data_IF_898564090320
#
_entry.id   IF_898564090320
#
_cell.length_a   1.000
_cell.length_b   1.000
_cell.length_c   1.000
_cell.angle_alpha   90.00
_cell.angle_beta   90.00
_cell.angle_gamma   90.00
#
_symmetry.space_group_name_H-M   'P 1'
#
loop_
_entity.id
_entity.type
_entity.pdbx_description
1 polymer ?
#
# COMPACT_ATOMS: atom_id res chain seq x y z
N UNK A 1 17.57 32.06 -8.10
CA UNK A 1 16.18 31.78 -7.44
C UNK A 1 15.92 31.50 -6.28
N UNK A 2 15.16 32.76 -5.33
CA UNK A 2 15.05 32.57 -3.98
C UNK A 2 14.97 31.19 -3.42
N UNK A 3 15.39 30.42 -3.23
CA UNK A 3 14.54 29.37 -2.40
C UNK A 3 13.51 29.43 -1.44
N UNK A 4 12.14 28.91 -1.92
CA UNK A 4 11.15 29.19 -0.93
C UNK A 4 11.45 28.23 0.61
N UNK A 5 12.05 28.70 1.33
CA UNK A 5 12.05 28.23 2.45
C UNK A 5 10.23 27.61 2.84
N UNK A 6 9.73 26.33 2.41
CA UNK A 6 8.50 25.72 2.59
C UNK A 6 8.91 25.09 4.44
N UNK A 7 8.14 26.00 5.50
CA UNK A 7 8.02 25.99 6.36
C UNK A 7 7.27 25.18 6.85
N UNK A 8 7.44 24.34 7.60
CA UNK A 8 6.22 22.61 7.75
C UNK A 8 5.10 23.90 9.06
N UNK A 9 3.54 23.99 8.71
CA UNK A 9 3.06 24.29 9.93
C UNK A 9 2.42 23.29 10.23
N UNK A 10 2.18 23.38 11.88
CA UNK A 10 1.65 22.41 12.69
C UNK A 10 0.72 22.98 12.54
N UNK A 11 -0.58 22.21 12.59
CA UNK A 11 -1.57 22.56 13.26
C UNK A 11 -1.98 21.78 14.95
N UNK A 12 -2.96 22.19 15.88
CA UNK A 12 -2.98 21.80 17.09
C UNK A 12 -2.96 20.29 17.02
N UNK A 13 -2.26 19.84 18.26
CA UNK A 13 -2.27 18.33 18.27
C UNK A 13 -3.21 17.75 18.87
N UNK A 14 -4.03 16.87 18.76
CA UNK A 14 -5.04 16.27 19.26
C UNK A 14 -4.34 15.70 20.81
N UNK A 15 -5.16 14.84 21.89
CA UNK A 15 -5.07 14.43 22.98
C UNK A 15 -4.10 13.12 22.78
N UNK A 16 -4.50 12.24 21.65
CA UNK A 16 -3.80 11.11 20.80
C UNK A 16 -2.22 11.67 20.87
N UNK A 17 -2.49 12.10 20.02
CA UNK A 17 -0.88 13.08 19.17
C UNK A 17 0.26 13.41 20.11
N UNK A 18 -0.42 13.71 21.43
CA UNK A 18 0.30 14.25 22.54
C UNK A 18 0.64 13.63 23.40
N UNK A 19 -0.27 12.18 23.54
CA UNK A 19 0.38 10.89 24.27
C UNK A 19 1.41 10.81 23.77
N UNK A 20 1.33 10.60 22.18
CA UNK A 20 2.57 9.90 21.45
C UNK A 20 3.88 10.91 21.91
N UNK A 21 3.45 12.02 21.72
CA UNK A 21 4.82 12.56 21.83
C UNK A 21 5.34 12.95 23.32
N UNK A 22 4.90 12.62 23.92
CA UNK A 22 4.76 12.99 25.87
C UNK A 22 5.48 11.96 26.72
N UNK A 23 5.05 10.16 26.01
CA UNK A 23 4.68 9.38 26.85
C UNK A 23 6.61 9.01 27.81
N UNK A 24 7.10 9.01 27.43
CA UNK A 24 8.38 8.64 27.32
C UNK A 24 9.43 10.25 28.04
N UNK A 25 8.26 11.14 28.44
CA UNK A 25 9.02 12.25 28.96
C UNK A 25 8.94 11.98 30.41
N UNK A 26 10.20 13.02 31.37
CA UNK A 26 10.64 12.57 32.65
C UNK A 26 9.28 12.24 33.70
N UNK A 27 7.99 12.79 33.59
CA UNK A 27 6.71 13.55 34.16
C UNK A 27 6.18 12.49 33.88
N UNK A 28 5.97 11.89 33.05
CA UNK A 28 4.82 10.71 32.01
C UNK A 28 5.06 9.47 33.36
N UNK A 29 3.75 9.16 33.91
CA UNK A 29 3.45 7.98 34.63
C UNK A 29 3.73 6.86 33.87
N UNK A 30 4.02 6.83 32.21
CA UNK A 30 4.07 5.39 31.39
C UNK A 30 5.67 5.71 30.46
N UNK A 31 6.28 6.57 31.26
CA UNK A 31 7.64 6.40 30.80
C UNK A 31 8.43 5.00 30.90
N UNK A 32 8.35 4.35 31.86
CA UNK A 32 8.85 3.38 31.91
C UNK A 32 8.58 1.95 31.15
N UNK A 33 7.04 2.45 30.35
CA UNK A 33 7.45 1.12 29.27
C UNK A 33 8.05 1.35 28.31
N UNK A 34 8.42 0.00 27.89
CA UNK A 34 9.36 -0.41 26.64
C UNK A 34 9.28 0.20 25.50
N UNK A 35 7.95 0.51 25.04
CA UNK A 35 7.92 0.98 23.72
C UNK A 35 6.01 1.33 23.76
N UNK A 36 6.04 1.44 22.33
CA UNK A 36 4.51 2.46 21.90
C UNK A 36 4.32 1.51 20.43
N UNK A 37 2.69 1.42 20.97
CA UNK A 37 2.00 0.36 19.72
C UNK A 37 1.31 1.74 19.08
N UNK A 38 0.86 2.21 17.52
CA UNK A 38 -0.23 3.17 17.54
C UNK A 38 -0.58 2.60 16.06
N UNK A 39 -2.24 1.93 16.12
CA UNK A 39 -2.42 1.38 15.02
C UNK A 39 -3.75 2.34 14.73
N UNK A 40 -4.57 1.84 13.70
CA UNK A 40 -6.08 2.38 13.34
C UNK A 40 -6.27 2.97 11.90
N UNK A 41 -6.91 3.92 12.03
CA UNK A 41 -7.20 4.25 10.52
C UNK A 41 -6.23 5.23 9.83
N UNK A 42 -6.46 5.53 8.47
CA UNK A 42 -5.84 6.04 7.56
C UNK A 42 -5.88 7.33 7.93
N UNK A 43 -4.51 8.28 7.61
CA UNK A 43 -4.90 9.64 7.92
C UNK A 43 -5.30 10.48 8.96
N UNK A 44 -5.35 9.63 10.13
CA UNK A 44 -5.15 9.62 11.58
C UNK A 44 -4.19 10.51 11.96
N UNK A 45 -3.05 11.03 11.52
CA UNK A 45 -1.80 11.79 12.25
C UNK A 45 -1.00 11.11 12.60
N UNK A 46 -1.10 9.71 12.94
CA UNK A 46 -0.33 8.79 14.18
C UNK A 46 1.04 8.61 13.18
N UNK A 47 1.47 8.57 12.58
CA UNK A 47 3.08 8.72 11.41
C UNK A 47 3.61 9.73 11.64
N UNK A 48 2.81 11.15 12.09
CA UNK A 48 3.59 12.66 11.74
C UNK A 48 3.57 12.47 13.17
N UNK A 49 2.69 12.44 14.51
CA UNK A 49 3.16 12.29 15.80
C UNK A 49 4.15 11.35 16.29
N UNK A 50 4.29 10.42 15.66
CA UNK A 50 5.20 9.22 16.20
C UNK A 50 6.76 9.71 15.56
N UNK A 51 6.78 9.41 14.46
CA UNK A 51 8.02 9.89 14.00
C UNK A 51 8.58 10.94 14.66
N UNK A 52 7.69 12.13 14.43
CA UNK A 52 8.47 13.38 15.40
C UNK A 52 8.79 13.24 16.86
N UNK A 53 8.41 12.38 17.54
CA UNK A 53 7.90 11.72 18.84
C UNK A 53 9.83 11.30 18.88
N UNK A 54 9.68 9.79 17.98
CA UNK A 54 10.86 9.42 18.36
C UNK A 54 12.23 9.45 17.98
N UNK A 55 12.70 10.84 16.95
CA UNK A 55 13.34 11.78 17.01
C UNK A 55 13.59 12.07 18.00
N UNK A 56 12.72 13.23 19.03
CA UNK A 56 12.66 13.79 19.98
C UNK A 56 12.97 13.21 21.53
N UNK A 57 12.34 11.84 21.37
CA UNK A 57 12.92 11.18 22.44
C UNK A 57 14.22 10.65 22.13
N UNK A 58 15.32 9.80 21.02
CA UNK A 58 16.30 9.74 20.68
C UNK A 58 17.12 10.92 20.88
N UNK A 59 16.97 11.83 20.75
CA UNK A 59 17.70 12.94 20.64
C UNK A 59 17.90 13.78 22.24
N UNK A 60 16.85 13.15 23.20
CA UNK A 60 17.00 13.96 24.55
C UNK A 60 17.48 12.85 25.46
N UNK A 61 17.76 11.60 25.15
CA UNK A 61 17.81 10.40 25.65
C UNK A 61 19.30 10.25 25.50
N UNK A 62 19.61 10.10 24.33
CA UNK A 62 20.68 9.28 24.17
C UNK A 62 22.04 10.71 22.70
N UNK A 63 23.48 10.08 22.86
CA UNK A 63 24.21 10.88 21.92
C UNK A 63 25.45 10.17 21.81
N UNK A 64 25.64 9.96 19.98
CA UNK A 64 26.70 9.52 19.88
C UNK A 64 26.15 7.88 19.22
N UNK A 65 24.25 7.42 19.47
CA UNK A 65 24.07 6.57 19.62
C UNK A 65 22.94 5.91 17.34
N UNK A 66 23.09 5.10 17.66
CA UNK A 66 22.50 4.26 16.17
C UNK A 66 21.15 3.94 16.69
N UNK A 67 20.02 4.72 15.63
CA UNK A 67 18.51 4.26 15.97
C UNK A 67 18.43 3.71 14.39
N UNK A 68 17.03 2.84 14.57
CA UNK A 68 16.38 2.90 13.14
C UNK A 68 15.26 2.61 13.01
N UNK A 69 14.49 3.16 11.40
CA UNK A 69 13.57 3.39 10.58
C UNK A 69 13.67 2.86 9.88
N UNK A 70 12.44 1.84 10.40
CA UNK A 70 11.79 0.76 8.81
C UNK A 70 10.39 1.12 8.52
N UNK A 71 10.80 0.88 7.06
CA UNK A 71 9.44 0.77 6.46
C UNK A 71 9.40 -0.41 5.33
N UNK A 72 8.40 -0.88 5.06
CA UNK A 72 8.10 -1.82 3.85
C UNK A 72 8.87 -2.17 2.22
N UNK A 73 9.49 -0.56 2.28
CA UNK A 73 10.49 -0.35 1.33
C UNK A 73 11.26 1.13 1.74
N UNK A 74 12.43 1.41 1.44
CA UNK A 74 13.68 2.40 2.35
C UNK A 74 12.83 3.61 0.79
N UNK A 75 12.25 3.14 -0.39
CA UNK A 75 11.99 4.33 -1.01
C UNK A 75 10.16 4.83 -0.86
N UNK A 76 9.33 3.85 0.11
CA UNK A 76 8.12 4.57 0.23
C UNK A 76 8.66 5.21 1.86
N UNK A 77 9.47 4.54 2.68
CA UNK A 77 9.77 5.37 3.89
C UNK A 77 9.92 7.04 3.26
N UNK A 78 11.12 6.53 2.70
CA UNK A 78 11.46 8.32 2.27
C UNK A 78 10.53 9.28 2.31
N UNK A 79 9.30 8.77 1.34
CA UNK A 79 8.68 9.67 0.99
C UNK A 79 7.34 9.79 1.96
N UNK A 80 7.06 8.76 2.73
CA UNK A 80 5.83 9.19 3.58
C UNK A 80 6.19 9.99 4.59
N UNK A 81 7.27 9.38 5.18
CA UNK A 81 7.80 9.85 6.46
C UNK A 81 8.95 10.53 6.85
N UNK A 82 10.12 10.43 5.95
CA UNK A 82 11.42 10.90 6.51
C UNK A 82 11.29 12.56 5.33
N UNK A 83 10.64 12.72 4.79
CA UNK A 83 10.35 13.97 3.82
C UNK A 83 9.43 14.88 4.64
N UNK A 84 8.71 14.64 5.39
CA UNK A 84 8.06 15.41 5.89
C UNK A 84 8.92 15.47 7.22
N UNK A 85 9.40 14.71 8.14
CA UNK A 85 9.76 14.81 9.38
C UNK A 85 11.00 15.78 9.02
N UNK A 86 11.92 15.61 8.04
CA UNK A 86 12.88 16.54 8.09
C UNK A 86 12.82 17.79 8.04
N UNK A 87 11.45 17.92 7.35
CA UNK A 87 10.78 19.56 7.16
C UNK A 87 10.38 20.29 8.79
N UNK A 88 9.85 19.42 9.27
CA UNK A 88 9.38 19.14 11.00
C UNK A 88 10.63 19.37 11.42
N UNK A 89 11.21 18.72 11.56
CA UNK A 89 12.50 18.73 12.24
C UNK A 89 13.44 20.05 12.27
N UNK A 90 13.75 20.54 11.11
CA UNK A 90 14.68 21.61 10.63
C UNK A 90 13.54 23.19 11.24
N UNK A 91 12.54 23.26 11.15
CA UNK A 91 11.19 24.06 12.16
C UNK A 91 11.41 23.98 13.20
N UNK A 92 11.99 22.90 13.72
CA UNK A 92 12.73 22.97 15.44
C UNK A 92 13.99 23.43 15.80
N UNK A 93 14.64 23.56 15.35
CA UNK A 93 16.37 24.29 15.01
C UNK A 93 17.51 22.86 15.19
N UNK A 94 16.91 21.78 14.74
CA UNK A 94 17.41 20.34 14.19
C UNK A 94 18.28 20.41 12.92
N UNK A 95 19.53 19.94 12.37
CA UNK A 95 20.25 20.18 11.66
C UNK A 95 20.14 18.39 11.40
N UNK A 96 19.65 18.50 10.00
CA UNK A 96 19.54 16.80 8.98
C UNK A 96 20.44 16.78 7.93
N UNK A 97 21.52 15.86 8.13
CA UNK A 97 22.02 15.30 7.13
C UNK A 97 21.77 14.28 6.55
N UNK A 98 21.37 13.85 5.29
CA UNK A 98 20.66 12.77 4.72
C UNK A 98 21.26 12.36 3.48
N UNK A 99 22.51 11.36 4.17
CA UNK A 99 23.27 10.43 3.32
C UNK A 99 22.60 8.84 2.73
N UNK A 100 22.63 9.56 1.49
CA UNK A 100 21.09 8.70 1.01
C UNK A 100 21.91 7.62 0.37
N UNK A 101 23.00 7.17 -0.10
CA UNK A 101 24.18 6.00 -0.90
C UNK A 101 23.80 5.28 0.70
N UNK A 102 24.02 5.77 2.10
CA UNK A 102 24.41 4.83 3.05
C UNK A 102 22.90 4.49 3.82
N UNK A 103 22.20 4.79 3.36
CA UNK A 103 20.79 5.00 4.07
C UNK A 103 21.09 5.36 5.39
N UNK A 104 21.60 6.77 5.77
CA UNK A 104 21.98 6.95 7.22
C UNK A 104 21.51 8.69 7.17
N UNK A 105 20.70 9.16 8.16
CA UNK A 105 20.19 10.49 8.37
C UNK A 105 20.84 10.73 9.66
N UNK A 106 21.65 11.74 9.76
CA UNK A 106 22.28 12.04 10.85
C UNK A 106 22.01 13.30 11.63
N UNK A 107 21.14 13.40 13.01
CA UNK A 107 20.57 14.36 13.27
C UNK A 107 21.13 15.13 14.48
N UNK A 108 21.20 16.10 14.53
CA UNK A 108 22.25 17.20 15.30
C UNK A 108 21.16 18.69 15.95
N UNK A 109 21.01 18.74 17.26
CA UNK A 109 20.42 19.70 17.97
C UNK A 109 21.50 20.32 18.87
N UNK A 110 22.30 21.11 19.53
CA UNK A 110 23.42 21.88 20.35
C UNK A 110 24.36 20.79 20.11
N UNK A 111 24.61 20.20 21.45
CA UNK A 111 26.26 18.95 21.06
C UNK A 111 25.24 17.73 21.05
N UNK A 112 24.47 17.27 20.98
CA UNK A 112 23.78 15.87 20.61
C UNK A 112 23.64 15.53 19.51
N UNK A 113 24.30 14.52 18.74
CA UNK A 113 23.94 13.71 17.39
C UNK A 113 24.15 12.68 17.59
N UNK A 114 23.03 11.83 16.57
CA UNK A 114 22.46 10.75 16.87
C UNK A 114 22.44 10.30 15.09
N UNK A 115 22.80 8.79 15.06
CA UNK A 115 22.44 8.07 13.35
C UNK A 115 21.30 7.42 13.47
N UNK A 116 21.11 7.55 12.04
CA UNK A 116 19.31 7.07 12.11
C UNK A 116 19.15 6.39 10.71
N UNK A 117 19.50 5.26 10.85
CA UNK A 117 19.67 4.25 9.55
C UNK A 117 18.55 3.60 9.33
N UNK A 118 17.88 3.76 8.01
CA UNK A 118 16.97 3.24 7.47
C UNK A 118 16.76 2.11 6.18
N UNK A 119 15.69 1.48 6.85
CA UNK A 119 15.73 -0.29 6.76
C UNK A 119 14.51 -0.33 5.82
N UNK A 120 14.35 -1.39 5.13
CA UNK A 120 13.45 -1.62 4.27
C UNK A 120 13.06 -3.62 4.46
N UNK A 121 12.06 -3.73 5.14
CA UNK A 121 11.14 -4.99 5.48
C UNK A 121 11.03 -5.41 4.13
N UNK A 122 11.34 -5.49 3.15
CA UNK A 122 10.41 -5.93 1.75
C UNK A 122 9.79 -7.24 2.03
N UNK A 123 10.82 -8.17 2.39
CA UNK A 123 10.63 -9.60 2.21
C UNK A 123 11.38 -10.25 2.95
N UNK A 124 11.63 -11.62 3.41
CA UNK A 124 12.43 -12.16 4.15
C UNK A 124 14.10 -11.97 4.18
N UNK A 125 14.40 -11.66 2.95
CA UNK A 125 15.83 -11.82 2.56
C UNK A 125 16.10 -10.24 3.28
N UNK A 126 15.47 -9.79 3.52
CA UNK A 126 15.63 -8.05 4.39
C UNK A 126 16.23 -8.18 5.71
N UNK A 127 15.91 -9.13 6.82
CA UNK A 127 16.42 -9.66 7.54
C UNK A 127 17.83 -9.60 7.47
N UNK A 128 19.02 -10.21 6.93
CA UNK A 128 20.25 -9.78 6.53
C UNK A 128 20.67 -8.33 6.64
N UNK A 129 20.00 -7.55 6.24
CA UNK A 129 20.09 -5.92 6.27
C UNK A 129 20.20 -5.24 7.88
N UNK A 130 19.62 -5.86 8.83
CA UNK A 130 19.97 -5.72 9.94
C UNK A 130 20.76 -5.98 10.86
N UNK A 131 21.52 -6.83 10.19
CA UNK A 131 22.58 -8.00 11.22
C UNK A 131 23.72 -6.94 11.75
N UNK A 132 24.34 -7.28 12.98
CA UNK A 132 25.26 -7.22 13.32
C UNK A 132 25.40 -5.39 13.68
N UNK A 133 24.12 -4.45 14.03
CA UNK A 133 23.96 -3.38 14.37
C UNK A 133 23.41 -3.30 15.61
N UNK A 134 24.24 -2.50 16.76
CA UNK A 134 23.20 -1.99 18.07
C UNK A 134 22.56 -1.00 17.66
N UNK A 135 21.47 -1.06 18.13
CA UNK A 135 20.42 -0.19 18.78
C UNK A 135 20.47 0.17 20.14
N UNK A 136 20.29 1.66 19.97
CA UNK A 136 19.34 2.29 20.86
C UNK A 136 17.63 2.67 20.32
N UNK A 137 17.18 2.39 19.66
CA UNK A 137 15.89 2.39 19.07
C UNK A 137 15.29 1.75 18.21
N UNK A 138 14.17 1.99 17.82
CA UNK A 138 13.83 1.28 16.93
C UNK A 138 12.57 1.74 16.25
N UNK A 139 12.31 2.77 14.97
CA UNK A 139 10.96 2.97 14.75
C UNK A 139 10.61 2.13 13.23
N UNK A 140 9.14 1.59 13.32
CA UNK A 140 8.83 0.57 12.43
C UNK A 140 7.39 1.48 11.91
N UNK A 141 7.47 1.94 10.63
CA UNK A 141 6.21 2.44 10.08
C UNK A 141 5.43 1.47 9.28
N UNK A 142 4.13 1.20 8.91
CA UNK A 142 3.46 0.52 8.66
C UNK A 142 4.01 -1.12 8.85
N UNK A 143 4.38 -1.37 10.08
CA UNK A 143 4.88 -2.91 10.60
C UNK A 143 3.52 -3.80 10.27
N UNK A 144 2.80 -4.11 10.04
CA UNK A 144 1.74 -5.19 9.60
C UNK A 144 2.69 -5.64 7.89
N UNK A 145 2.93 -4.47 7.62
CA UNK A 145 3.26 -4.93 5.98
C UNK A 145 4.77 -5.56 5.87
N UNK A 146 5.34 -5.41 7.27
CA UNK A 146 6.59 -6.04 6.65
C UNK A 146 7.09 -7.59 7.67
N UNK A 147 7.68 -8.47 6.89
CA UNK A 147 8.15 -9.86 7.59
C UNK A 147 7.83 -9.92 9.22
N UNK A 148 7.48 -10.85 10.12
CA UNK A 148 7.69 -10.73 11.26
C UNK A 148 9.38 -11.32 11.34
N UNK A 149 10.05 -12.20 10.51
CA UNK A 149 11.24 -12.43 10.90
C UNK A 149 12.28 -11.08 11.08
N UNK A 150 11.77 -9.98 10.43
CA UNK A 150 12.60 -8.71 10.20
C UNK A 150 12.14 -8.22 11.37
N UNK A 151 11.04 -7.88 12.08
CA UNK A 151 10.63 -7.31 12.69
C UNK A 151 11.85 -7.83 14.13
N UNK A 152 11.58 -9.18 14.15
CA UNK A 152 12.06 -9.77 15.30
C UNK A 152 13.63 -9.52 15.25
N UNK A 153 14.12 -9.98 14.43
CA UNK A 153 15.57 -9.73 14.32
C UNK A 153 15.97 -8.07 14.57
N UNK A 154 15.15 -6.94 13.87
CA UNK A 154 15.81 -5.33 14.31
C UNK A 154 15.05 -5.29 15.83
N UNK A 155 13.47 -5.63 16.60
CA UNK A 155 13.99 -5.55 17.86
C UNK A 155 14.60 -6.16 18.83
N UNK A 156 15.50 -7.57 17.85
CA UNK A 156 16.41 -8.30 19.36
C UNK A 156 18.26 -7.16 18.76
N UNK A 157 18.07 -6.40 17.97
CA UNK A 157 19.07 -5.14 17.86
C UNK A 157 18.79 -4.05 18.96
N UNK A 158 18.12 -3.60 19.64
CA UNK A 158 17.94 -2.87 20.61
C UNK A 158 18.62 -3.11 22.08
N UNK A 159 19.88 -3.29 21.72
CA UNK A 159 20.74 -3.76 23.51
C UNK A 159 21.19 -2.48 23.77
N UNK A 160 21.39 -1.37 23.85
CA UNK A 160 21.39 -0.30 24.54
C UNK A 160 20.53 -0.11 25.71
N UNK A 161 21.11 0.41 27.08
CA UNK A 161 20.07 0.56 28.52
C UNK A 161 19.37 1.58 27.77
N UNK A 162 18.31 1.36 28.13
CA UNK A 162 16.75 2.42 28.22
C UNK A 162 16.37 2.79 26.93
N UNK A 163 16.91 1.76 25.56
CA UNK A 163 16.33 1.51 24.16
C UNK A 163 14.88 1.09 24.21
N UNK A 164 13.89 1.79 22.94
CA UNK A 164 12.58 1.44 23.32
C UNK A 164 12.00 1.17 21.64
N UNK A 165 11.02 0.11 21.56
CA UNK A 165 10.45 0.21 20.21
C UNK A 165 9.12 1.01 20.08
N UNK A 166 8.97 1.33 18.49
CA UNK A 166 7.92 2.22 18.17
C UNK A 166 7.67 1.90 16.65
N UNK A 167 5.94 1.06 17.29
CA UNK A 167 5.14 0.60 16.47
C UNK A 167 4.29 1.53 15.63
N UNK A 168 4.38 1.66 14.19
CA UNK A 168 2.91 2.31 13.56
C UNK A 168 2.51 1.64 12.59
N UNK A 169 1.23 1.00 12.30
CA UNK A 169 0.18 0.31 11.35
C UNK A 169 -1.08 0.82 11.28
N UNK A 170 -1.77 0.32 9.91
CA UNK A 170 -2.90 0.04 9.86
C UNK A 170 -2.77 -1.32 10.38
N UNK A 171 -4.57 -1.55 10.85
CA UNK A 171 -4.76 -2.86 10.65
C UNK A 171 -5.48 -3.68 9.74
N UNK A 172 -4.84 -5.20 9.76
CA UNK A 172 -4.94 -5.98 8.89
C UNK A 172 -6.17 -7.05 9.58
N UNK A 173 -6.01 -8.46 9.16
CA UNK A 173 -6.18 -10.04 9.94
C UNK A 173 -6.53 -9.69 10.96
N UNK A 174 -7.37 -10.20 12.10
CA UNK A 174 -7.33 -10.48 13.62
C UNK A 174 -6.55 -11.49 13.65
N UNK A 175 -5.91 -12.51 12.41
CA UNK A 175 -4.95 -13.42 13.30
C UNK A 175 -3.55 -13.16 12.47
N UNK A 176 -3.45 -11.79 11.51
CA UNK A 176 -1.74 -11.49 11.81
C UNK A 176 -1.05 -11.51 12.40
N UNK A 177 0.09 -11.96 12.47
CA UNK A 177 0.88 -12.10 13.30
C UNK A 177 1.46 -10.53 14.31
N UNK A 178 1.57 -9.54 13.95
CA UNK A 178 1.47 -8.73 14.54
C UNK A 178 0.22 -8.32 15.96
N UNK A 179 -1.03 -8.26 15.27
CA UNK A 179 -1.71 -8.39 15.98
C UNK A 179 -1.82 -9.54 17.28
N UNK A 180 -1.41 -10.61 17.13
CA UNK A 180 -1.42 -11.86 18.17
C UNK A 180 -0.58 -11.92 19.14
N UNK A 181 0.34 -11.61 18.27
CA UNK A 181 2.41 -11.60 18.74
C UNK A 181 2.47 -10.64 19.79
N UNK A 182 2.03 -8.95 19.37
CA UNK A 182 2.55 -7.45 19.70
C UNK A 182 1.33 -7.28 20.38
N UNK A 183 0.08 -6.98 19.63
CA UNK A 183 -0.85 -5.89 20.29
C UNK A 183 -1.49 -6.94 21.32
N UNK A 184 -1.69 -7.92 21.06
CA UNK A 184 -2.33 -9.18 22.16
C UNK A 184 -1.47 -9.12 22.93
N UNK A 185 -0.30 -9.43 23.06
CA UNK A 185 0.77 -9.67 24.50
C UNK A 185 1.09 -8.26 24.87
N UNK A 186 0.81 -6.97 24.33
CA UNK A 186 1.57 -5.76 24.81
C UNK A 186 1.59 -6.02 26.40
N UNK A 187 1.20 -6.00 27.56
CA UNK A 187 1.09 -5.35 28.24
C UNK A 187 2.01 -7.21 28.99
N UNK A 188 2.70 -7.83 28.55
CA UNK A 188 2.95 -9.37 28.77
C UNK A 188 4.72 -8.06 28.22
N UNK A 189 4.55 -7.98 27.24
CA UNK A 189 5.80 -6.77 26.67
C UNK A 189 6.21 -5.68 26.88
N UNK A 190 5.56 -5.13 28.24
CA UNK A 190 5.56 -3.39 28.67
C UNK A 190 5.10 -2.57 27.59
N UNK A 191 4.49 -2.70 27.02
CA UNK A 191 3.69 -2.00 25.34
C UNK A 191 3.03 -0.90 25.84
N UNK A 192 2.73 0.28 25.52
CA UNK A 192 1.67 0.87 25.57
C UNK A 192 1.12 0.98 24.20
N UNK A 193 -0.51 1.01 24.01
CA UNK A 193 -1.33 0.83 22.85
C UNK A 193 -2.52 2.09 22.73
N UNK A 194 -2.13 2.78 21.72
CA UNK A 194 -2.94 3.60 21.02
C UNK A 194 -3.56 3.28 19.84
N UNK A 195 -4.88 3.65 20.28
CA UNK A 195 -5.60 3.01 18.95
C UNK A 195 -6.30 4.48 18.21
N UNK A 196 -5.90 4.77 16.95
CA UNK A 196 -5.77 6.56 16.45
C UNK A 196 -7.03 6.17 15.21
N UNK A 197 -7.87 7.07 15.34
CA UNK A 197 -9.08 6.92 14.40
C UNK A 197 -8.92 8.49 13.61
N UNK A 198 -9.51 8.73 12.31
CA UNK A 198 -9.20 10.22 11.44
C UNK A 198 -9.99 11.46 12.58
N UNK A 199 -10.31 11.53 13.39
CA UNK A 199 -11.26 12.64 14.75
C UNK A 199 -9.87 12.34 15.60
N UNK A 200 -8.79 11.64 15.49
CA UNK A 200 -7.51 12.57 16.19
C UNK A 200 -6.37 13.40 15.13
N UNK A 201 -7.14 13.19 13.82
CA UNK A 201 -6.21 14.52 13.03
C UNK A 201 -7.07 15.70 12.97
N UNK A 202 -6.88 16.61 13.53
CA UNK A 202 -7.47 17.90 13.65
C UNK A 202 -6.80 18.75 12.77
N UNK A 203 -6.20 18.55 11.77
CA UNK A 203 -6.09 19.09 10.50
C UNK A 203 -7.13 18.57 9.33
N UNK A 204 -8.06 17.74 9.53
CA UNK A 204 -9.00 17.55 8.41
C UNK A 204 -10.01 17.99 8.78
N UNK A 205 -10.76 18.48 7.62
CA UNK A 205 -12.42 19.31 7.65
C UNK A 205 -12.74 18.23 7.51
N UNK A 206 -14.44 17.87 7.82
CA UNK A 206 -15.35 16.80 8.19
C UNK A 206 -15.70 16.40 6.14
N UNK A 207 -15.59 17.26 5.33
CA UNK A 207 -15.34 17.45 4.19
C UNK A 207 -14.46 16.48 3.57
N UNK A 208 -13.22 16.45 4.21
CA UNK A 208 -12.23 15.71 3.49
C UNK A 208 -12.18 14.03 4.30
N UNK A 209 -12.80 14.06 5.97
CA UNK A 209 -13.07 12.50 6.33
C UNK A 209 -14.23 12.03 5.35
N UNK A 210 -15.24 12.90 5.23
CA UNK A 210 -16.26 12.50 4.10
C UNK A 210 -15.97 11.69 3.29
N UNK A 211 -15.31 12.29 2.71
CA UNK A 211 -14.97 12.00 1.13
C UNK A 211 -13.78 11.25 0.89
N UNK A 212 -13.04 10.77 2.51
CA UNK A 212 -12.16 9.50 2.37
C UNK A 212 -13.30 8.12 3.24
N UNK A 213 -14.13 8.70 4.11
CA UNK A 213 -15.07 7.11 4.48
C UNK A 213 -16.22 6.74 2.93
N UNK A 214 -16.04 7.71 1.98
CA UNK A 214 -16.25 7.11 0.83
C UNK A 214 -15.89 6.63 -0.16
N UNK A 215 -14.36 6.50 0.35
CA UNK A 215 -13.49 5.45 -0.95
C UNK A 215 -13.63 4.04 -0.53
N UNK A 216 -14.36 3.37 0.81
CA UNK A 216 -13.78 2.15 1.30
C UNK A 216 -15.40 1.58 1.31
N UNK A 217 -15.85 0.70 1.55
CA UNK A 217 -16.73 -0.39 1.70
C UNK A 217 -15.49 -1.69 2.89
N UNK A 218 -16.89 -2.80 3.03
CA UNK A 218 -16.67 -3.83 3.07
C UNK A 218 -15.64 -4.15 4.49
N UNK A 219 -14.62 -4.91 4.47
CA UNK A 219 -13.79 -5.36 5.56
C UNK A 219 -12.64 -4.13 4.92
N UNK A 220 -12.39 -3.43 4.14
CA UNK A 220 -11.62 -1.77 3.52
C UNK A 220 -11.44 -1.28 4.91
N UNK A 221 -13.31 -0.43 4.32
CA UNK A 221 -13.80 0.44 5.64
C UNK A 221 -13.73 0.00 6.78
N UNK A 222 -13.74 -0.90 7.66
CA UNK A 222 -13.33 -1.72 8.49
C UNK A 222 -11.98 -1.74 9.22
N UNK A 223 -11.25 -1.91 8.73
CA UNK A 223 -9.54 -1.94 8.99
C UNK A 223 -9.29 -0.21 8.53
N UNK A 224 -9.47 0.51 7.45
CA UNK A 224 -8.84 1.52 6.90
C UNK A 224 -9.45 2.96 7.63
N UNK A 225 -10.77 2.92 7.69
CA UNK A 225 -11.72 4.16 8.18
C UNK A 225 -12.31 3.93 9.39
N UNK A 226 -12.71 2.82 10.11
CA UNK A 226 -12.77 2.83 11.48
C UNK A 226 -11.63 1.74 12.39
N UNK A 227 -10.68 1.32 11.42
CA UNK A 227 -9.20 1.23 12.37
C UNK A 227 -9.30 -0.56 13.25
N UNK A 228 -10.05 -0.96 12.77
CA UNK A 228 -10.38 -2.77 13.15
C UNK A 228 -9.62 -3.44 12.38
N UNK A 229 -9.16 -4.51 13.37
CA UNK A 229 -8.62 -5.61 12.75
C UNK A 229 -9.50 -7.04 12.07
N UNK A 230 -10.08 -6.31 11.36
CA UNK A 230 -11.04 -7.38 10.78
C UNK A 230 -10.72 -8.24 9.56
N UNK A 231 -11.62 -9.93 10.04
CA UNK A 231 -11.02 -10.63 8.83
C UNK A 231 -11.92 -10.34 7.29
N UNK A 232 -11.25 -10.41 6.47
CA UNK A 232 -11.48 -10.44 4.92
C UNK A 232 -12.06 -11.76 5.07
N UNK A 233 -13.52 -12.06 4.18
CA UNK A 233 -14.10 -12.96 4.08
C UNK A 233 -15.35 -13.08 3.00
N UNK A 234 -15.82 -13.91 2.48
CA UNK A 234 -16.89 -13.27 1.29
C UNK A 234 -15.89 -12.82 0.11
N UNK A 235 -17.18 -12.38 -0.67
CA UNK A 235 -16.91 -11.74 -1.52
C UNK A 235 -15.99 -10.36 -1.87
N UNK A 236 -14.79 -10.70 -2.26
CA UNK A 236 -13.73 -8.65 -2.32
C UNK A 236 -14.43 -7.99 -3.13
N UNK A 237 -15.17 -7.66 -3.91
CA UNK A 237 -16.08 -6.71 -4.72
C UNK A 237 -17.32 -6.58 -4.13
N UNK A 238 -17.73 -6.85 -3.02
CA UNK A 238 -19.07 -6.33 -2.46
C UNK A 238 -19.38 -5.13 -2.74
N UNK A 239 -18.82 -4.18 -3.26
CA UNK A 239 -19.57 -2.83 -3.81
C UNK A 239 -19.86 -3.01 -5.00
N UNK A 240 -19.24 -4.43 -5.76
CA UNK A 240 -19.46 -4.03 -7.28
C UNK A 240 -20.97 -4.43 -7.72
N UNK A 241 -22.09 -3.37 -8.14
CA UNK A 241 -23.10 -3.15 -8.36
C UNK A 241 -23.46 -3.27 -9.75
N UNK A 242 -24.03 -4.69 -10.61
CA UNK A 242 -24.18 -4.23 -11.93
C UNK A 242 -25.24 -3.26 -12.28
N UNK A 243 -26.21 -2.60 -11.80
CA UNK A 243 -27.41 -1.33 -11.97
C UNK A 243 -26.07 0.34 -12.12
N UNK A 244 -25.17 0.03 -11.14
CA UNK A 244 -23.82 1.18 -11.71
C UNK A 244 -22.72 0.85 -12.04
N UNK A 245 -22.09 -0.33 -12.36
CA UNK A 245 -21.24 -0.36 -12.72
C UNK A 245 -21.02 -1.23 -14.01
N UNK A 246 -22.30 -1.22 -14.96
CA UNK A 246 -22.63 -1.96 -15.92
C UNK A 246 -23.00 -1.26 -17.25
N UNK A 247 -22.07 -1.09 -17.97
CA UNK A 247 -23.17 0.12 -19.10
C UNK A 247 -23.49 -0.60 -20.78
N UNK A 248 -23.93 -0.55 -21.01
CA UNK A 248 -24.89 -1.32 -22.55
C UNK A 248 -24.41 -0.06 -23.31
N UNK A 249 -24.13 1.23 -23.04
CA UNK A 249 -24.02 1.94 -23.97
C UNK A 249 -22.53 2.54 -23.93
N UNK A 250 -22.00 2.30 -25.57
CA UNK A 250 -20.37 2.53 -25.91
C UNK A 250 -20.21 4.40 -26.37
N UNK A 251 -21.52 4.83 -26.62
CA UNK A 251 -21.77 6.38 -27.47
C UNK A 251 -20.88 7.36 -27.06
N UNK A 252 -20.25 7.57 -25.28
CA UNK A 252 -19.73 8.34 -25.20
C UNK A 252 -18.38 8.31 -24.85
N UNK A 253 -17.87 6.89 -25.57
CA UNK A 253 -16.45 6.38 -25.79
C UNK A 253 -15.32 7.35 -26.50
N UNK A 254 -14.27 8.15 -25.81
CA UNK A 254 -14.00 9.13 -26.56
C UNK A 254 -12.64 8.19 -27.37
N UNK A 255 -12.38 8.15 -28.87
CA UNK A 255 -11.87 6.95 -29.75
C UNK A 255 -10.51 7.42 -29.88
N UNK A 256 -9.63 7.99 -29.12
CA UNK A 256 -8.30 8.90 -29.16
C UNK A 256 -7.25 7.47 -28.57
N UNK A 257 -7.31 6.94 -27.49
CA UNK A 257 -6.43 6.03 -26.88
C UNK A 257 -7.18 4.83 -26.38
N UNK A 258 -7.08 3.96 -27.14
CA UNK A 258 -6.81 2.43 -26.01
C UNK A 258 -5.89 1.68 -25.47
N UNK A 259 -6.17 0.97 -24.30
CA UNK A 259 -5.20 0.25 -23.85
C UNK A 259 -5.77 -0.97 -23.71
N UNK A 260 -4.72 -2.25 -23.72
CA UNK A 260 -5.21 -3.36 -23.17
C UNK A 260 -4.46 -3.81 -21.86
N UNK A 261 -5.33 -4.32 -21.37
CA UNK A 261 -4.65 -5.02 -20.29
C UNK A 261 -4.87 -6.91 -20.36
N UNK A 262 -3.67 -7.68 -19.90
CA UNK A 262 -3.51 -9.29 -20.18
C UNK A 262 -3.30 -9.87 -19.02
N UNK A 263 -4.21 -10.90 -18.57
CA UNK A 263 -3.55 -11.77 -17.80
C UNK A 263 -3.44 -12.80 -18.53
N UNK A 264 -2.36 -14.03 -18.45
CA UNK A 264 -1.54 -14.73 -19.72
C UNK A 264 -1.43 -16.40 -18.66
N UNK A 265 -2.37 -16.91 -19.54
CA UNK A 265 -2.00 -18.15 -19.23
C UNK A 265 -1.74 -19.23 -20.27
N UNK A 266 -0.99 -20.35 -20.15
CA UNK A 266 -0.87 -21.44 -21.21
C UNK A 266 -2.30 -22.45 -20.97
N UNK A 267 -1.93 -22.74 -19.68
CA UNK A 267 -3.07 -23.86 -18.77
C UNK A 267 -4.17 -23.29 -18.97
N UNK A 268 -4.20 -22.00 -17.55
CA UNK A 268 -5.13 -21.15 -16.94
C UNK A 268 -5.78 -20.58 -18.41
N UNK A 269 -6.62 -19.71 -17.95
CA UNK A 269 -6.99 -18.70 -19.02
C UNK A 269 -6.08 -17.26 -19.23
N UNK A 270 -6.35 -17.52 -20.84
CA UNK A 270 -5.72 -15.56 -21.43
C UNK A 270 -7.14 -15.15 -21.20
N UNK A 271 -6.41 -13.79 -20.88
CA UNK A 271 -8.10 -12.91 -21.20
C UNK A 271 -7.50 -11.33 -21.98
N UNK A 272 -7.85 -10.91 -22.39
CA UNK A 272 -7.40 -9.04 -22.98
C UNK A 272 -8.39 -8.95 -22.51
N UNK A 273 -8.42 -7.60 -21.82
CA UNK A 273 -9.61 -6.21 -21.81
C UNK A 273 -9.15 -4.89 -22.34
N UNK A 274 -10.30 -4.57 -22.99
CA UNK A 274 -9.84 -3.50 -24.21
C UNK A 274 -10.40 -2.03 -23.38
N UNK A 275 -9.52 -0.98 -22.75
CA UNK A 275 -10.40 -0.04 -22.02
C UNK A 275 -9.81 1.40 -22.90
N UNK A 276 -11.14 1.88 -22.67
CA UNK A 276 -11.04 3.09 -23.15
C UNK A 276 -11.59 4.10 -22.37
N UNK A 277 -11.22 5.45 -22.34
CA UNK A 277 -12.16 6.75 -21.24
C UNK A 277 -13.16 7.32 -22.11
N UNK A 278 -14.31 7.37 -21.70
CA UNK A 278 -15.33 8.11 -21.61
C UNK A 278 -15.06 9.78 -21.50
N UNK A 279 -16.19 10.65 -22.16
CA UNK A 279 -16.20 12.05 -22.48
C UNK A 279 -15.42 12.69 -21.03
N UNK A 280 -16.17 12.30 -19.77
CA UNK A 280 -16.44 12.39 -18.37
C UNK A 280 -14.92 12.08 -17.75
N UNK A 281 -14.81 11.12 -18.28
CA UNK A 281 -13.09 10.75 -17.83
C UNK A 281 -12.96 9.98 -16.86
N UNK A 282 -14.40 9.08 -16.89
CA UNK A 282 -14.72 7.45 -16.36
C UNK A 282 -13.53 6.58 -17.39
N UNK A 283 -13.07 5.38 -16.67
CA UNK A 283 -12.30 4.35 -17.66
C UNK A 283 -13.55 3.36 -18.07
N UNK A 284 -13.25 2.44 -19.35
CA UNK A 284 -14.17 1.58 -19.60
C UNK A 284 -13.92 0.45 -19.95
N UNK A 285 -14.00 -0.45 -19.47
CA UNK A 285 -13.59 -1.66 -19.99
C UNK A 285 -14.84 -2.14 -21.37
N UNK A 286 -14.49 -1.86 -22.78
CA UNK A 286 -15.14 -1.71 -23.75
C UNK A 286 -15.71 -3.45 -24.16
N UNK A 287 -14.51 -3.94 -23.90
CA UNK A 287 -14.60 -5.68 -24.89
C UNK A 287 -13.75 -6.30 -24.29
N UNK A 288 -14.21 -8.16 -23.79
CA UNK A 288 -12.87 -8.59 -23.56
C UNK A 288 -12.95 -9.91 -24.89
N UNK A 289 -11.59 -10.27 -25.01
CA UNK A 289 -11.19 -11.65 -25.12
C UNK A 289 -11.15 -12.49 -23.88
N UNK A 290 -11.60 -13.51 -23.87
CA UNK A 290 -11.66 -14.77 -22.82
C UNK A 290 -11.07 -16.22 -23.37
N UNK A 291 -9.83 -16.78 -23.39
CA UNK A 291 -9.95 -18.17 -23.61
C UNK A 291 -9.64 -18.82 -22.76
N UNK A 292 -9.76 -20.47 -22.19
CA UNK A 292 -9.69 -21.31 -21.30
C UNK A 292 -9.10 -22.29 -21.99
N UNK A 293 -7.73 -22.79 -22.35
CA UNK A 293 -7.19 -23.90 -22.81
C UNK A 293 -7.66 -25.09 -22.06
N UNK A 294 -8.12 -25.16 -21.09
CA UNK A 294 -8.99 -26.54 -20.02
C UNK A 294 -10.44 -26.68 -20.65
N UNK A 295 -11.22 -25.59 -20.89
CA UNK A 295 -12.40 -25.33 -21.10
C UNK A 295 -12.60 -25.85 -22.65
N UNK A 296 -11.48 -25.52 -23.72
CA UNK A 296 -11.96 -25.14 -24.87
C UNK A 296 -10.95 -26.80 -25.22
N UNK A 297 -10.57 -27.44 -24.78
CA UNK A 297 -9.59 -28.98 -24.35
C UNK A 297 -8.52 -28.59 -25.11
N UNK A 298 -8.19 -27.44 -25.45
CA UNK A 298 -6.83 -26.86 -26.07
C UNK A 298 -6.46 -26.21 -26.32
N UNK A 299 -4.84 -26.03 -25.74
CA UNK A 299 -3.93 -25.29 -25.13
C UNK A 299 -3.42 -24.04 -26.51
N UNK A 300 -3.13 -22.98 -26.58
CA UNK A 300 -2.45 -22.17 -27.50
C UNK A 300 -1.09 -21.84 -27.21
N UNK A 301 -0.48 -21.35 -28.07
CA UNK A 301 0.56 -21.09 -28.36
C UNK A 301 1.02 -19.62 -27.77
N UNK A 302 2.38 -19.03 -27.63
CA UNK A 302 2.40 -17.30 -28.16
C UNK A 302 2.01 -16.59 -29.49
N UNK A 303 2.65 -17.33 -30.23
CA UNK A 303 2.36 -16.99 -31.79
C UNK A 303 0.81 -16.96 -31.81
N UNK A 304 0.15 -17.78 -31.67
CA UNK A 304 -1.29 -18.21 -31.93
C UNK A 304 -2.36 -17.02 -30.97
N UNK A 305 -1.91 -16.69 -29.31
CA UNK A 305 -2.41 -16.00 -28.56
C UNK A 305 -1.99 -14.19 -29.38
N UNK A 306 -0.83 -13.73 -29.60
CA UNK A 306 -0.72 -12.64 -30.31
C UNK A 306 -1.91 -12.51 -32.00
N UNK A 307 -1.73 -13.45 -32.65
CA UNK A 307 -2.27 -13.96 -33.73
C UNK A 307 -3.87 -13.22 -33.43
N UNK A 308 -4.31 -13.80 -32.78
CA UNK A 308 -5.49 -13.61 -31.80
C UNK A 308 -5.85 -12.38 -31.46
N UNK A 309 -4.96 -11.81 -30.36
CA UNK A 309 -4.66 -10.45 -30.46
C UNK A 309 -5.28 -9.74 -31.51
N UNK A 310 -4.04 -9.67 -32.62
CA UNK A 310 -4.15 -8.83 -33.65
C UNK A 310 -5.64 -9.17 -34.25
N UNK A 311 -6.33 -10.27 -34.56
CA UNK A 311 -7.66 -10.42 -35.26
C UNK A 311 -8.91 -9.73 -34.20
N UNK A 312 -8.44 -9.46 -32.93
CA UNK A 312 -9.49 -9.25 -32.34
C UNK A 312 -9.75 -8.06 -32.03
N UNK A 313 -8.07 -7.09 -32.01
CA UNK A 313 -8.53 -5.60 -32.24
C UNK A 313 -8.37 -5.20 -33.17
N UNK A 314 -8.94 -6.04 -34.28
CA UNK A 314 -9.83 -5.57 -35.79
C UNK A 314 -9.36 -4.03 -36.04
N UNK A 315 -7.81 -3.61 -36.46
CA UNK A 315 -6.90 -2.13 -36.17
C UNK A 315 -7.71 -1.81 -35.53
N UNK A 316 -7.50 -1.38 -34.22
CA UNK A 316 -7.07 -1.07 -32.78
C UNK A 316 -6.06 -0.74 -32.88
N UNK A 317 -5.20 0.27 -32.59
CA UNK A 317 -3.57 0.32 -32.29
C UNK A 317 -3.79 0.45 -30.84
N UNK A 318 -3.65 0.27 -29.36
CA UNK A 318 -3.41 0.41 -28.08
C UNK A 318 -2.09 0.94 -28.08
N UNK A 319 -2.31 1.88 -27.13
CA UNK A 319 -1.57 3.17 -26.95
C UNK A 319 -0.10 2.12 -25.98
N UNK A 320 -0.92 0.98 -25.26
CA UNK A 320 -0.04 0.06 -24.59
C UNK A 320 -0.43 -0.91 -24.01
N UNK A 321 -0.19 -1.88 -24.14
CA UNK A 321 -0.66 -3.79 -23.49
C UNK A 321 0.12 -3.67 -21.91
N UNK A 322 -1.16 -3.72 -21.25
CA UNK A 322 -0.37 -4.01 -19.94
C UNK A 322 -0.46 -5.73 -19.30
N UNK A 323 0.89 -5.77 -19.21
CA UNK A 323 0.87 -7.30 -19.12
C UNK A 323 1.74 -8.09 -18.03
N UNK A 324 1.46 -8.68 -17.28
CA UNK A 324 2.04 -9.14 -16.00
C UNK A 324 4.19 -9.51 -16.61
N UNK A 325 4.83 -8.57 -15.93
CA UNK A 325 6.02 -9.36 -15.56
C UNK A 325 6.62 -10.68 -15.93
N UNK A 326 6.17 -11.75 -15.48
CA UNK A 326 6.29 -12.92 -15.66
C UNK A 326 5.69 -13.85 -16.59
N UNK A 327 5.46 -13.08 -17.95
CA UNK A 327 5.18 -13.74 -18.89
C UNK A 327 5.91 -13.55 -20.26
N UNK A 328 7.00 -13.46 -19.86
CA UNK A 328 8.34 -12.68 -20.26
C UNK A 328 8.61 -13.79 -21.94
N UNK A 329 7.93 -14.87 -22.55
CA UNK A 329 7.84 -15.43 -23.73
C UNK A 329 6.74 -14.18 -24.10
N UNK A 330 5.41 -14.63 -23.80
CA UNK A 330 4.42 -13.31 -25.21
C UNK A 330 4.76 -12.13 -24.90
N UNK A 331 5.46 -11.57 -23.96
CA UNK A 331 6.04 -10.10 -23.56
C UNK A 331 6.95 -10.01 -25.11
N UNK A 332 7.96 -10.87 -25.04
CA UNK A 332 9.24 -10.93 -26.29
C UNK A 332 8.48 -11.17 -27.72
N UNK A 333 7.41 -11.77 -27.76
CA UNK A 333 6.42 -12.33 -29.59
C UNK A 333 5.72 -10.65 -29.30
N UNK A 334 4.90 -9.98 -28.55
CA UNK A 334 4.24 -8.90 -28.73
C UNK A 334 5.04 -7.99 -29.29
N UNK A 335 6.44 -7.88 -28.56
CA UNK A 335 7.26 -6.88 -28.45
C UNK A 335 7.99 -7.10 -30.22
N UNK A 336 8.19 -7.88 -30.87
CA UNK A 336 8.76 -8.65 -32.05
C UNK A 336 7.47 -8.32 -32.81
N UNK A 337 5.97 -8.33 -32.83
CA UNK A 337 5.13 -7.68 -33.59
C UNK A 337 4.82 -5.93 -33.89
N UNK A 338 5.46 -5.47 -32.68
CA UNK A 338 5.61 -3.79 -32.59
C UNK A 338 4.74 -3.53 -31.52
N UNK A 339 4.01 -3.81 -30.87
CA UNK A 339 3.41 -3.59 -29.30
C UNK A 339 4.11 -2.51 -28.79
N UNK A 340 3.85 -1.66 -28.33
CA UNK A 340 4.23 -1.18 -26.95
C UNK A 340 4.03 -1.91 -25.68
N UNK A 341 4.57 -2.57 -25.08
CA UNK A 341 4.61 -3.31 -23.56
C UNK A 341 4.65 -2.37 -22.51
N UNK A 342 3.81 -2.36 -21.08
CA UNK A 342 3.79 -1.65 -20.08
C UNK A 342 4.07 -3.15 -19.05
N UNK A 343 4.91 -3.31 -18.57
CA UNK A 343 5.02 -4.40 -17.18
C UNK A 343 4.38 -4.15 -15.94
N UNK A 344 2.91 -4.92 -15.81
CA UNK A 344 2.19 -4.56 -14.63
C UNK A 344 3.19 -4.00 -13.55
N UNK A 345 2.28 -3.52 -12.55
CA UNK A 345 2.30 -3.62 -11.00
C UNK A 345 1.32 -4.47 -10.53
N UNK A 346 1.69 -5.65 -9.99
CA UNK A 346 1.50 -6.56 -9.87
C UNK A 346 1.09 -6.76 -8.02
N UNK A 347 1.06 -5.86 -7.42
CA UNK A 347 0.73 -6.27 -5.72
C UNK A 347 -0.12 -6.54 -5.38
N UNK A 348 -0.97 -7.61 -5.01
CA UNK A 348 -2.21 -8.10 -5.13
C UNK A 348 -3.27 -7.34 -4.41
N UNK A 349 -2.81 -7.25 -2.93
CA UNK A 349 -3.81 -6.40 -2.29
C UNK A 349 -3.92 -4.93 -2.44
N UNK A 350 -2.53 -4.30 -2.73
CA UNK A 350 -2.80 -2.84 -2.85
C UNK A 350 -3.24 -2.28 -4.09
N UNK A 351 -3.52 -3.65 -4.95
CA UNK A 351 -4.43 -3.67 -6.70
C UNK A 351 -5.73 -4.06 -6.28
N UNK A 352 -6.17 -4.87 -5.80
CA UNK A 352 -7.74 -5.17 -5.48
C UNK A 352 -8.09 -3.66 -4.35
N UNK A 353 -7.39 -3.36 -3.58
CA UNK A 353 -8.13 -1.48 -2.88
C UNK A 353 -7.93 -0.97 -3.27
N UNK A 354 -7.24 -1.12 -4.36
CA UNK A 354 -7.21 0.24 -5.61
C UNK A 354 -8.26 0.13 -6.47
N UNK A 355 -9.04 -0.98 -6.87
CA UNK A 355 -10.17 -1.58 -7.81
C UNK A 355 -11.18 -1.04 -6.90
N UNK A 356 -11.41 -1.70 -5.57
CA UNK A 356 -12.44 -1.19 -4.63
C UNK A 356 -12.74 0.37 -4.57
N UNK A 357 -11.65 1.12 -4.93
CA UNK A 357 -12.15 2.58 -4.47
C UNK A 357 -12.70 3.05 -6.02
N UNK A 358 -11.90 2.72 -7.00
CA UNK A 358 -12.66 3.48 -8.35
C UNK A 358 -14.01 2.58 -8.71
N UNK A 359 -14.27 1.37 -8.22
CA UNK A 359 -15.94 1.17 -8.12
C UNK A 359 -16.65 2.62 -7.36
N UNK A 360 -16.10 2.18 -6.19
CA UNK A 360 -16.70 3.03 -5.10
C UNK A 360 -17.04 4.44 -5.65
N UNK A 361 -15.80 5.52 -6.20
CA UNK A 361 -15.84 6.25 -6.82
C UNK A 361 -16.85 6.46 -8.56
N UNK A 362 -17.06 5.25 -8.90
CA UNK A 362 -17.67 5.34 -9.98
C UNK A 362 -16.17 6.11 -11.31
N UNK A 363 -15.48 5.64 -11.42
CA UNK A 363 -13.98 5.96 -11.67
C UNK A 363 -14.04 5.01 -13.05
N UNK A 364 -14.44 3.90 -12.71
CA UNK A 364 -14.33 2.66 -13.79
C UNK A 364 -15.57 1.58 -14.12
N UNK A 365 -15.87 1.51 -15.34
CA UNK A 365 -17.47 0.91 -15.78
C UNK A 365 -17.13 -0.52 -16.46
N UNK A 366 -17.97 -1.43 -16.88
CA UNK A 366 -17.55 -2.35 -17.42
C UNK A 366 -18.92 -2.14 -18.52
N UNK A 367 -18.48 -2.65 -19.93
CA UNK A 367 -19.89 -2.66 -21.03
C UNK A 367 -20.09 -4.48 -20.84
N UNK A 368 -21.33 -4.52 -21.17
CA UNK A 368 -22.28 -5.52 -20.88
C UNK A 368 -21.66 -6.63 -22.14
N UNK A 369 -20.77 -6.31 -22.78
CA UNK A 369 -20.35 -7.17 -24.01
C UNK A 369 -18.57 -7.84 -22.87
N UNK A 370 -18.73 -7.89 -21.84
CA UNK A 370 -17.33 -8.37 -20.72
C UNK A 370 -17.78 -9.43 -19.81
N UNK A 371 -18.96 -10.33 -20.69
CA UNK A 371 -19.86 -11.15 -19.62
C UNK A 371 -18.85 -12.16 -18.19
N UNK A 372 -17.85 -12.38 -18.89
CA UNK A 372 -17.14 -12.90 -18.38
C UNK A 372 -16.11 -11.99 -17.11
N UNK A 373 -15.76 -10.80 -17.39
CA UNK A 373 -15.42 -9.83 -16.41
C UNK A 373 -16.75 -9.74 -15.21
N UNK A 374 -17.95 -9.81 -15.64
CA UNK A 374 -18.88 -9.79 -14.86
C UNK A 374 -19.22 -10.66 -13.84
N UNK A 375 -18.96 -12.14 -14.87
CA UNK A 375 -19.35 -12.79 -13.63
C UNK A 375 -18.20 -13.29 -12.80
N UNK A 376 -16.82 -12.53 -13.01
CA UNK A 376 -15.81 -13.13 -11.93
C UNK A 376 -15.88 -11.93 -10.83
N UNK A 377 -16.70 -10.96 -11.10
CA UNK A 377 -16.69 -9.94 -10.48
C UNK A 377 -17.60 -10.50 -9.06
N UNK A 378 -18.39 -11.31 -9.21
CA UNK A 378 -19.70 -12.38 -8.70
C UNK A 378 -19.25 -13.61 -8.18
N UNK A 379 -17.98 -14.17 -8.20
CA UNK A 379 -17.54 -15.24 -7.67
C UNK A 379 -15.80 -14.99 -7.20
N UNK A 380 -15.43 -13.39 -7.43
CA UNK A 380 -14.09 -13.21 -6.61
C UNK A 380 -14.05 -13.21 -5.38
N UNK A 381 -13.28 -14.31 -4.68
CA UNK A 381 -13.54 -14.32 -2.90
C UNK A 381 -12.38 -14.37 -2.65
N UNK A 382 -12.12 -14.13 -1.27
CA UNK A 382 -11.34 -13.82 -0.06
C UNK A 382 -10.81 -15.38 0.51
N UNK A 383 -9.40 -16.20 0.09
CA UNK A 383 -9.08 -17.23 0.70
C UNK A 383 -9.30 -17.20 2.45
N UNK A 384 -10.79 -17.75 2.44
CA UNK A 384 -10.87 -18.33 4.15
C UNK A 384 -9.48 -18.87 4.78
N UNK A 385 -9.03 -19.95 4.39
CA UNK A 385 -7.80 -20.33 5.27
C UNK A 385 -6.68 -20.06 5.38
N UNK A 386 -6.33 -18.98 4.39
CA UNK A 386 -5.09 -18.24 4.29
C UNK A 386 -4.98 -17.23 5.94
N UNK A 387 -6.47 -16.40 5.13
CA UNK A 387 -7.27 -15.44 6.18
C UNK A 387 -7.19 -15.87 7.78
N UNK A 388 -7.80 -17.17 8.13
CA UNK A 388 -7.54 -17.40 9.22
C UNK A 388 -5.76 -18.51 9.73
N UNK A 389 -4.93 -18.19 8.84
CA UNK A 389 -3.46 -18.16 9.45
C UNK A 389 -2.77 -16.46 9.41
N UNK A 390 -4.24 -15.65 8.68
CA UNK A 390 -3.01 -13.84 9.27
C UNK A 390 -2.74 -13.88 7.70
N UNK A 391 -2.80 -14.21 6.58
CA UNK A 391 -2.98 -13.77 5.31
C UNK A 391 -4.07 -13.25 4.32
N UNK A 392 -4.22 -12.31 4.07
CA UNK A 392 -5.50 -12.02 2.84
C UNK A 392 -4.83 -12.28 1.93
N UNK A 393 -5.04 -12.78 0.80
CA UNK A 393 -5.04 -13.49 -0.28
C UNK A 393 -6.57 -13.91 -1.17
N UNK A 394 -6.96 -13.71 -2.56
CA UNK A 394 -8.27 -14.26 -3.43
C UNK A 394 -7.48 -15.46 -3.21
N UNK A 395 -8.81 -16.21 -3.38
CA UNK A 395 -8.69 -17.29 -4.20
C UNK A 395 -8.43 -17.45 -5.52
N UNK A 396 -7.28 -18.19 -5.90
CA UNK A 396 -7.12 -18.37 -7.40
C UNK A 396 -7.65 -19.19 -8.73
N UNK A 397 -9.07 -19.14 -7.91
CA UNK A 397 -10.42 -19.62 -9.19
C UNK A 397 -11.41 -18.54 -9.64
N UNK A 398 -11.51 -18.58 -10.97
CA UNK A 398 -12.39 -17.27 -11.90
C UNK A 398 -11.62 -15.72 -11.09
N UNK A 399 -10.43 -15.65 -11.43
CA UNK A 399 -9.39 -14.74 -10.84
C UNK A 399 -9.34 -13.86 -12.18
N UNK A 400 -8.78 -14.13 -13.48
CA UNK A 400 -8.61 -14.44 -14.64
C UNK A 400 -8.50 -12.68 -15.27
N UNK A 401 -10.02 -12.36 -15.31
CA UNK A 401 -10.13 -10.93 -15.76
C UNK A 401 -9.67 -9.98 -14.31
N UNK A 402 -10.01 -10.37 -13.16
CA UNK A 402 -10.16 -9.48 -12.08
C UNK A 402 -8.56 -9.48 -12.22
N UNK A 403 -7.35 -10.33 -12.56
CA UNK A 403 -6.27 -9.90 -12.52
C UNK A 403 -5.84 -8.64 -13.78
N UNK A 404 -6.53 -9.43 -14.84
CA UNK A 404 -5.92 -8.39 -15.90
C UNK A 404 -6.50 -6.99 -15.49
N UNK A 405 -7.87 -6.60 -15.42
CA UNK A 405 -8.57 -5.73 -14.79
C UNK A 405 -7.44 -5.07 -13.47
N UNK A 406 -7.06 -5.57 -12.83
CA UNK A 406 -6.35 -5.07 -11.57
C UNK A 406 -5.21 -4.35 -11.80
N UNK A 407 -4.11 -5.19 -13.04
CA UNK A 407 -2.89 -4.56 -13.80
C UNK A 407 -3.49 -3.78 -14.57
N UNK A 408 -4.34 -3.06 -15.01
CA UNK A 408 -4.49 -1.78 -15.73
C UNK A 408 -4.93 -0.62 -14.79
N UNK A 409 -5.79 -1.11 -14.20
CA UNK A 409 -6.29 -0.05 -12.40
C UNK A 409 -4.86 0.24 -12.33
N UNK A 410 -4.18 -0.47 -11.47
CA UNK A 410 -2.74 -0.32 -10.78
C UNK A 410 -1.50 0.40 -11.54
N UNK A 411 -1.65 0.35 -12.68
CA UNK A 411 -0.55 0.65 -13.75
C UNK A 411 -0.81 2.01 -14.56
N UNK A 412 -1.99 1.95 -15.04
CA UNK A 412 -2.52 3.28 -16.19
C UNK A 412 -3.22 4.16 -14.86
N UNK A 413 -4.27 3.60 -14.25
CA UNK A 413 -5.31 4.54 -13.23
C UNK A 413 -4.29 5.20 -12.21
N UNK A 414 -3.48 4.36 -11.57
CA UNK A 414 -2.46 5.36 -10.46
C UNK A 414 -1.47 5.90 -10.99
N UNK A 415 -1.78 7.89 -10.01
CA UNK A 415 -0.88 8.47 -10.62
C UNK A 415 0.41 8.35 -9.53
N UNK A 416 1.43 8.30 -10.28
CA UNK A 416 2.96 8.00 -9.43
C UNK A 416 2.60 9.66 -9.06
N UNK A 417 2.39 9.82 -7.72
CA UNK A 417 2.91 11.07 -6.86
C UNK A 417 1.59 12.10 -6.48
N UNK A 418 0.60 12.06 -6.33
CA UNK A 418 -0.78 12.37 -5.52
C UNK A 418 -0.69 11.73 -4.25
N UNK A 419 0.17 12.49 -2.83
CA UNK A 419 0.07 11.83 -1.56
C UNK A 419 -0.77 11.17 -1.26
N UNK A 420 -0.15 9.80 -1.13
CA UNK A 420 -0.70 8.32 -1.10
C UNK A 420 -2.01 8.66 -0.34
N UNK A 421 -3.03 8.72 -1.57
CA UNK A 421 -4.39 8.51 -1.33
C UNK A 421 -4.91 7.36 -1.03
N UNK A 422 -4.37 6.65 -0.77
CA UNK A 422 -4.63 5.01 -0.55
C UNK A 422 -3.61 4.41 -0.34
N UNK A 423 -3.13 5.26 0.93
CA UNK A 423 -2.28 4.11 1.86
C UNK A 423 -2.57 5.21 3.10
#
# INVERSE_FOLDING_TARGET
>A
MKRIKRVFKFQPFSQKQRMVLNWWCKDSPVKDSDGIIADGAIRSGKTVSMSLSFVMWAMSSFNGENFAMCGKTIGSFRRNVLSGLKMMLCSRGYTVADHRADNLVIITKGDVTNYFYIFGGKDERSQDLIQGITLAGVFFDEVALMPESFVNQATGRCSVEGSKYWFNCNPDGPYHWFKTDWIDKRKEKHLLYLHFTMDDNLSLSEKIKERYRSMYTGVFYRRYILGHWAMAEGMIYDMFDTAKHVISSLFDLVNANYYVSCDYGTQNATVFLLWCKERSGRWVCCREYYYSGRDEERQKTDTEYADDLKQWLAGIKPVKIIIDPSAASFIAELKKRGYTIKKAKNDVLDGIRFVASLLNEGKIAISDQCPNTIKEFASYIWDQKASEHGEDKPVKQHDHAMDALRYFCYTIIRKPGSVGILK
#
